data_IF_809719314519
#
_entry.id   IF_809719314519
#
_cell.length_a   1.000
_cell.length_b   1.000
_cell.length_c   1.000
_cell.angle_alpha   90.00
_cell.angle_beta   90.00
_cell.angle_gamma   90.00
#
_symmetry.space_group_name_H-M   'P 1'
#
loop_
_entity.id
_entity.type
_entity.pdbx_description
1 polymer ?
#
# COMPACT_ATOMS: atom_id res chain seq x y z
N UNK A 1 6.02 11.96 -3.96
CA UNK A 1 5.12 12.44 -4.88
C UNK A 1 4.09 13.21 -4.45
N UNK A 2 3.43 13.88 -5.03
CA UNK A 2 2.29 14.66 -4.28
C UNK A 2 0.98 14.39 -4.48
N UNK A 3 0.67 12.68 -5.04
CA UNK A 3 -0.65 11.69 -4.94
C UNK A 3 -0.67 10.83 -4.27
N UNK A 4 -1.83 10.07 -3.86
CA UNK A 4 -1.85 8.99 -3.52
C UNK A 4 -1.43 7.78 -4.66
N UNK A 5 -1.26 6.38 -3.58
CA UNK A 5 -1.20 5.53 -4.69
C UNK A 5 -1.99 3.76 -3.53
N UNK A 6 -2.60 3.69 -4.52
CA UNK A 6 -3.13 2.30 -3.84
C UNK A 6 -2.39 1.31 -4.75
N UNK A 7 -2.29 0.47 -3.76
CA UNK A 7 -2.15 -1.33 -4.58
C UNK A 7 -2.46 -1.99 -3.67
N UNK A 8 -2.90 -2.98 -4.34
CA UNK A 8 -3.66 -4.47 -4.73
C UNK A 8 -2.86 -5.50 -5.07
N UNK A 9 -2.65 -6.48 -3.84
CA UNK A 9 -1.73 -7.60 -4.46
C UNK A 9 -2.78 -8.90 -4.95
N UNK A 10 -2.34 -9.38 -5.87
CA UNK A 10 -2.82 -10.41 -6.40
C UNK A 10 -2.59 -11.54 -6.45
N UNK A 11 -1.66 -11.82 -6.20
CA UNK A 11 -0.51 -13.28 -6.08
C UNK A 11 0.30 -13.01 -5.29
N UNK A 12 0.97 -13.58 -4.75
CA UNK A 12 2.16 -13.77 -4.23
C UNK A 12 2.02 -13.06 -2.52
N UNK A 13 3.43 -12.58 -2.16
CA UNK A 13 3.12 -11.70 -1.12
C UNK A 13 4.65 -10.80 -1.65
N UNK A 14 4.21 -9.74 -0.86
CA UNK A 14 4.83 -8.15 -0.68
C UNK A 14 5.26 -7.86 0.46
N UNK A 15 6.78 -7.46 1.05
CA UNK A 15 7.29 -6.64 1.75
C UNK A 15 7.01 -5.22 1.54
N UNK A 16 6.49 -4.41 2.70
CA UNK A 16 6.64 -2.87 2.41
C UNK A 16 7.48 -2.29 3.78
N UNK A 17 8.63 -2.04 3.38
CA UNK A 17 9.29 -1.75 4.23
C UNK A 17 9.09 0.07 5.06
N UNK A 18 9.08 0.27 6.42
CA UNK A 18 8.63 1.83 6.15
C UNK A 18 8.99 2.28 8.09
N UNK A 19 10.37 3.35 7.75
CA UNK A 19 10.68 3.46 9.33
C UNK A 19 11.46 2.17 10.04
N UNK A 20 11.73 1.29 9.66
CA UNK A 20 12.68 0.08 10.27
C UNK A 20 11.28 -1.05 10.85
N UNK A 21 10.15 -0.66 10.43
CA UNK A 21 9.06 -1.73 10.59
C UNK A 21 8.65 -2.13 9.40
N UNK A 22 8.32 -3.37 9.41
CA UNK A 22 7.76 -4.45 8.24
C UNK A 22 6.39 -4.91 7.72
N UNK A 23 5.62 -4.78 7.13
CA UNK A 23 4.55 -5.31 6.68
C UNK A 23 4.39 -6.04 5.68
N UNK A 24 3.75 -7.05 5.50
CA UNK A 24 4.04 -8.45 4.75
C UNK A 24 2.71 -8.68 3.58
N UNK A 25 2.40 -8.07 2.75
CA UNK A 25 0.66 -7.94 1.97
C UNK A 25 0.39 -9.33 1.19
N UNK A 26 -0.39 -10.08 1.29
CA UNK A 26 -1.11 -11.01 0.99
C UNK A 26 -2.04 -10.74 -0.41
N UNK A 27 -2.37 -11.44 -1.14
CA UNK A 27 -3.81 -11.91 -1.75
C UNK A 27 -4.67 -11.32 -1.29
N UNK A 28 -5.57 -9.85 -1.86
CA UNK A 28 -6.77 -9.65 -1.70
C UNK A 28 -6.64 -8.26 -0.84
N UNK A 29 -5.09 -7.96 -0.21
CA UNK A 29 -4.61 -7.10 0.43
C UNK A 29 -5.00 -5.90 0.24
N UNK A 30 -4.93 -4.69 0.27
CA UNK A 30 -5.14 -3.52 -0.22
C UNK A 30 -4.05 -2.39 0.30
N UNK A 31 -3.42 -1.63 -0.29
CA UNK A 31 -2.51 -0.77 0.73
C UNK A 31 -2.81 0.87 -0.19
N UNK A 32 -3.15 1.76 0.49
CA UNK A 32 -3.06 3.38 0.62
C UNK A 32 -2.25 4.00 1.17
N UNK A 33 -1.18 4.19 0.13
CA UNK A 33 -0.05 5.28 0.84
C UNK A 33 -0.54 6.97 0.37
N UNK A 34 -0.38 7.66 1.65
CA UNK A 34 -0.82 8.83 1.72
C UNK A 34 0.27 9.88 0.37
N UNK A 35 0.27 10.83 0.22
CA UNK A 35 1.25 12.09 -0.37
C UNK A 35 2.70 12.12 0.33
N UNK A 36 3.68 11.90 0.18
CA UNK A 36 5.08 11.98 0.54
C UNK A 36 5.62 10.71 1.19
N UNK A 37 4.53 9.50 1.02
CA UNK A 37 5.23 8.41 2.25
C UNK A 37 6.06 7.95 1.40
N UNK A 38 7.16 7.13 1.85
CA UNK A 38 8.27 6.25 1.04
C UNK A 38 7.73 4.82 0.39
N UNK A 39 7.96 4.93 -0.89
CA UNK A 39 7.23 3.48 -1.61
C UNK A 39 8.97 2.45 -1.59
N UNK A 40 8.61 2.09 -0.41
CA UNK A 40 9.91 1.25 -0.14
C UNK A 40 8.86 -0.10 -0.14
N UNK A 41 8.72 -1.04 -1.04
CA UNK A 41 8.35 -2.19 -1.36
C UNK A 41 9.13 -3.18 -2.41
N UNK A 42 9.07 -4.42 -2.08
CA UNK A 42 9.16 -5.57 -3.03
C UNK A 42 8.97 -7.05 -2.73
N UNK A 43 9.07 -7.75 -3.83
CA UNK A 43 8.67 -8.96 -3.01
C UNK A 43 9.13 -9.81 -1.92
N UNK A 44 8.17 -10.35 -0.86
CA UNK A 44 9.06 -10.88 0.05
C UNK A 44 9.97 -11.83 -0.44
N UNK A 45 11.04 -11.60 0.53
CA UNK A 45 12.06 -12.85 0.22
C UNK A 45 12.29 -14.20 -0.03
N UNK A 46 11.13 -14.56 1.11
CA UNK A 46 10.72 -16.02 1.10
C UNK A 46 9.61 -16.28 -0.23
N UNK A 47 8.71 -15.33 -0.98
CA UNK A 47 8.13 -15.80 -2.12
C UNK A 47 8.50 -16.18 -3.19
N UNK A 48 8.11 -17.01 -3.66
CA UNK A 48 8.31 -16.89 -5.63
C UNK A 48 8.58 -15.70 -6.26
N UNK A 49 6.92 -15.18 -5.96
CA UNK A 49 6.55 -14.40 -6.84
C UNK A 49 5.58 -13.15 -5.98
N UNK A 50 5.61 -12.09 -6.40
CA UNK A 50 4.50 -10.72 -6.03
C UNK A 50 3.33 -10.54 -7.37
N UNK A 51 2.66 -10.41 -7.64
CA UNK A 51 1.88 -9.21 -8.54
C UNK A 51 0.94 -8.78 -7.54
N UNK A 52 1.10 -7.11 -7.68
CA UNK A 52 0.36 -6.65 -7.56
C UNK A 52 -0.55 -5.59 -8.81
N UNK A 53 -1.18 -4.60 -8.77
CA UNK A 53 -1.59 -3.25 -8.97
C UNK A 53 -1.67 -2.42 -8.27
N UNK A 54 -1.47 -1.35 -9.19
CA UNK A 54 -1.05 0.01 -8.74
C UNK A 54 -1.84 1.27 -9.57
N UNK A 55 -2.53 1.97 -8.56
CA UNK A 55 -2.61 3.16 -9.26
C UNK A 55 -2.41 4.44 -8.77
N UNK A 56 -1.74 5.25 -9.01
CA UNK A 56 -1.32 6.74 -8.77
C UNK A 56 -2.15 7.82 -9.10
N UNK A 57 -2.92 8.54 -8.23
CA UNK A 57 -3.92 9.39 -8.49
C UNK A 57 -3.98 10.77 -7.82
N UNK A 58 -3.92 11.87 -8.15
CA UNK A 58 -4.72 12.91 -7.04
C UNK A 58 -5.94 13.21 -6.74
N UNK A 59 -7.19 13.23 -5.85
CA UNK A 59 -8.03 12.95 -5.46
C UNK A 59 -8.42 14.08 -5.50
N UNK A 60 -10.18 14.66 -6.23
CA UNK A 60 -10.61 15.58 -5.90
C UNK A 60 -10.81 15.88 -4.56
N UNK A 61 -11.31 16.90 -4.02
CA UNK A 61 -11.43 17.24 -3.15
C UNK A 61 -12.28 16.30 -1.60
N UNK A 62 -13.56 16.28 -2.53
CA UNK A 62 -14.81 15.45 -1.92
C UNK A 62 -14.33 14.10 -1.98
N UNK A 63 -12.92 13.73 -2.35
CA UNK A 63 -12.79 12.26 -2.10
C UNK A 63 -12.05 12.24 -0.65
N UNK A 64 -11.77 13.04 -0.03
CA UNK A 64 -10.87 12.97 1.29
C UNK A 64 -11.28 11.78 2.42
N UNK A 65 -13.05 12.03 2.72
CA UNK A 65 -13.20 10.92 3.24
C UNK A 65 -13.16 9.46 3.11
N UNK A 66 -13.15 9.37 1.74
CA UNK A 66 -13.06 7.96 1.33
C UNK A 66 -10.92 6.93 1.36
N UNK A 67 -10.52 8.86 1.45
CA UNK A 67 -9.06 8.43 1.84
C UNK A 67 -8.49 8.18 3.39
N UNK A 68 -9.41 8.29 4.06
CA UNK A 68 -9.15 8.20 5.87
C UNK A 68 -9.06 7.04 6.34
N UNK A 69 -8.03 5.99 5.67
CA UNK A 69 -8.18 4.64 6.10
C UNK A 69 -7.42 4.63 7.56
N UNK A 70 -7.68 3.68 8.56
CA UNK A 70 -7.02 3.59 9.60
C UNK A 70 -5.68 3.15 9.01
N UNK A 71 -4.74 4.05 10.21
CA UNK A 71 -3.08 3.62 9.59
C UNK A 71 -2.65 2.69 10.63
N UNK A 72 -2.85 1.27 9.93
CA UNK A 72 -1.89 0.54 10.28
C UNK A 72 -0.35 -0.02 10.38
N UNK A 73 0.06 0.62 9.24
CA UNK A 73 1.41 0.35 9.59
C UNK A 73 1.76 2.11 8.46
N UNK A 74 2.85 2.54 9.54
CA UNK A 74 3.38 4.12 8.82
C UNK A 74 2.82 4.93 8.20
N UNK A 75 1.51 5.23 8.56
CA UNK A 75 0.85 6.22 7.66
C UNK A 75 0.26 5.46 6.42
N UNK A 76 0.71 4.51 6.31
CA UNK A 76 -0.22 3.43 5.23
C UNK A 76 -1.47 3.05 5.46
N UNK A 77 -2.42 3.09 4.92
CA UNK A 77 -3.86 2.75 5.19
C UNK A 77 -4.13 1.22 4.71
N UNK A 78 -4.31 0.25 5.50
CA UNK A 78 -4.79 -1.49 5.42
C UNK A 78 -6.03 -1.35 5.20
N UNK A 79 -6.36 -2.31 4.27
CA UNK A 79 -8.09 -3.15 4.09
C UNK A 79 -7.61 -4.26 4.04
N UNK A 80 -8.41 -5.15 4.77
CA UNK A 80 -8.26 -6.57 4.50
C UNK A 80 -9.52 -7.37 3.83
N UNK A 81 -9.47 -7.88 2.67
CA UNK A 81 -10.53 -8.89 2.22
C UNK A 81 -11.74 -9.26 3.01
#
# INVERSE_FOLDING_TARGET
>A
MKGYILNLTIRGEGVINNHGKQFVCRPGDILLFPPGEVHHYGRHPNASEWYHQWVYFRPRAYWQEWLTWPTIFAQTGFFPP
#
